data_IF_770197098309
#
_entry.id   IF_770197098309
#
_cell.length_a   1.000
_cell.length_b   1.000
_cell.length_c   1.000
_cell.angle_alpha   90.00
_cell.angle_beta   90.00
_cell.angle_gamma   90.00
#
_symmetry.space_group_name_H-M   'P 1'
#
loop_
_entity.id
_entity.type
_entity.pdbx_description
1 polymer ?
#
# COMPACT_ATOMS: atom_id res chain seq x y z
N UNK A 1 -11.31 4.63 -1.72
CA UNK A 1 -11.98 3.36 -1.73
C UNK A 1 -13.33 4.33 -1.54
N UNK A 2 -14.54 4.13 -2.28
CA UNK A 2 -16.09 5.11 -1.98
C UNK A 2 -16.85 3.69 -1.76
N UNK A 3 -17.37 3.67 -0.30
CA UNK A 3 -18.51 2.59 0.20
C UNK A 3 -20.26 3.59 0.32
N UNK A 4 -20.86 2.87 -0.15
CA UNK A 4 -22.01 3.40 -0.10
C UNK A 4 -22.80 2.27 1.33
N UNK A 5 -22.99 2.94 2.54
CA UNK A 5 -23.84 2.05 3.51
C UNK A 5 -25.32 2.42 2.94
N UNK A 6 -25.98 2.33 1.75
CA UNK A 6 -27.29 2.88 1.68
C UNK A 6 -28.09 4.33 2.59
N UNK A 7 -28.75 3.44 3.13
CA UNK A 7 -29.86 4.26 4.59
C UNK A 7 -28.49 5.18 5.22
N UNK A 8 -27.66 4.39 5.91
CA UNK A 8 -26.73 5.13 6.13
C UNK A 8 -25.67 5.96 6.41
N UNK A 9 -25.94 6.08 5.12
CA UNK A 9 -24.84 7.23 4.62
C UNK A 9 -23.61 6.45 3.88
N UNK A 10 -22.78 7.74 3.11
CA UNK A 10 -21.25 7.68 2.17
C UNK A 10 -20.42 7.74 2.83
N UNK A 11 -19.44 7.08 2.57
CA UNK A 11 -18.02 7.37 3.00
C UNK A 11 -16.62 7.09 2.07
N UNK A 12 -15.79 7.90 2.36
CA UNK A 12 -14.59 7.53 1.46
C UNK A 12 -13.65 7.21 1.96
N UNK A 13 -12.84 5.98 2.14
CA UNK A 13 -11.49 5.72 2.72
C UNK A 13 -10.37 5.98 1.99
N UNK A 14 -9.05 7.03 1.99
CA UNK A 14 -7.89 6.98 1.60
C UNK A 14 -6.86 6.19 2.44
N UNK A 15 -6.46 5.53 1.43
CA UNK A 15 -5.27 4.80 1.33
C UNK A 15 -4.33 5.11 0.94
N UNK A 16 -2.90 5.31 1.69
CA UNK A 16 -1.77 6.08 1.15
C UNK A 16 -0.82 5.55 1.68
N UNK A 17 0.50 4.97 1.00
CA UNK A 17 1.41 4.18 1.58
C UNK A 17 2.99 5.28 0.93
N UNK A 18 3.27 5.37 1.97
CA UNK A 18 4.71 6.15 1.82
C UNK A 18 5.74 5.41 2.16
N UNK A 19 6.90 5.12 1.56
CA UNK A 19 7.81 4.72 1.59
C UNK A 19 9.44 5.47 2.48
N UNK A 20 9.37 5.16 3.66
CA UNK A 20 10.10 5.60 4.69
C UNK A 20 12.11 5.35 4.90
N UNK A 21 11.84 4.52 4.91
CA UNK A 21 13.35 3.53 4.34
C UNK A 21 13.13 2.43 3.66
N UNK A 22 14.28 1.80 2.91
CA UNK A 22 14.35 0.36 1.90
C UNK A 22 14.15 -0.96 2.98
N UNK A 23 12.57 -1.46 1.93
CA UNK A 23 12.05 -2.01 2.99
C UNK A 23 10.99 -1.57 4.24
N UNK A 24 10.74 -0.28 4.40
CA UNK A 24 10.06 0.37 5.64
C UNK A 24 9.09 1.41 4.69
N UNK A 25 7.86 0.54 4.80
CA UNK A 25 6.44 1.73 4.41
C UNK A 25 5.83 2.06 5.48
N UNK A 26 5.04 3.18 5.27
CA UNK A 26 4.22 3.74 6.34
C UNK A 26 2.73 3.32 5.60
N UNK A 27 2.39 2.60 6.23
CA UNK A 27 0.61 2.67 5.66
C UNK A 27 -0.61 4.01 6.28
N UNK A 28 -1.33 4.92 5.69
CA UNK A 28 -2.63 5.35 6.12
C UNK A 28 -3.62 5.62 6.07
N UNK A 29 -4.41 5.04 6.49
CA UNK A 29 -6.27 4.64 6.11
C UNK A 29 -6.67 6.29 7.00
N UNK A 30 -7.24 6.90 5.96
CA UNK A 30 -8.38 7.79 6.19
C UNK A 30 -9.74 7.80 6.30
N UNK A 31 -10.47 7.45 6.93
CA UNK A 31 -11.96 7.91 6.25
C UNK A 31 -12.89 9.05 6.79
N UNK A 32 -13.27 9.44 5.45
CA UNK A 32 -13.80 10.69 5.65
C UNK A 32 -15.71 10.09 5.29
N UNK A 33 -16.53 10.10 5.96
CA UNK A 33 -17.66 9.92 5.90
C UNK A 33 -18.76 10.43 6.52
N UNK A 34 -20.18 10.71 6.41
CA UNK A 34 -21.37 11.03 6.67
C UNK A 34 -22.21 10.19 7.57
N UNK A 35 -21.50 9.13 8.44
CA UNK A 35 -22.12 7.68 8.74
C UNK A 35 -21.50 8.42 10.42
N UNK A 36 -22.88 7.45 11.42
CA UNK A 36 -22.45 8.07 13.04
C UNK A 36 -21.29 7.30 13.20
N UNK A 37 -20.34 8.18 13.89
CA UNK A 37 -18.86 7.80 14.48
C UNK A 37 -18.48 6.63 14.71
N UNK A 38 -19.61 5.86 15.35
CA UNK A 38 -19.68 4.69 15.79
C UNK A 38 -19.27 3.26 14.74
N UNK A 39 -20.46 3.41 13.90
CA UNK A 39 -20.21 2.28 13.02
C UNK A 39 -18.91 2.91 11.85
N UNK A 40 -18.87 4.31 11.39
CA UNK A 40 -17.21 4.56 11.22
C UNK A 40 -16.14 4.02 11.80
N UNK A 41 -16.13 4.01 12.48
CA UNK A 41 -14.38 3.47 13.86
C UNK A 41 -14.67 1.96 13.79
N UNK A 42 -15.79 1.63 13.65
CA UNK A 42 -15.81 -0.12 13.58
C UNK A 42 -15.42 -0.58 12.12
N UNK A 43 -15.99 0.32 11.12
CA UNK A 43 -15.41 -0.18 9.98
C UNK A 43 -13.49 0.11 9.67
N UNK A 44 -13.07 1.48 10.57
CA UNK A 44 -11.92 1.47 10.18
C UNK A 44 -11.31 0.03 11.44
N UNK A 45 -11.59 -0.55 12.12
CA UNK A 45 -11.29 -1.14 12.53
C UNK A 45 -11.15 -2.79 11.81
N UNK A 46 -12.44 -3.01 11.58
CA UNK A 46 -12.41 -4.06 10.84
C UNK A 46 -11.11 -4.05 9.45
N UNK A 47 -11.25 -2.73 8.72
CA UNK A 47 -10.19 -2.62 7.99
C UNK A 47 -8.81 -2.44 8.79
N UNK A 48 -8.36 -2.08 9.54
CA UNK A 48 -7.24 -2.86 9.95
C UNK A 48 -7.06 -4.02 10.60
N UNK A 49 -7.84 -4.71 11.11
CA UNK A 49 -7.85 -6.32 11.23
C UNK A 49 -7.27 -6.66 9.68
N UNK A 50 -7.68 -6.48 8.93
CA UNK A 50 -7.77 -7.02 7.10
C UNK A 50 -6.01 -6.48 7.31
N UNK A 51 -5.94 -5.81 6.89
CA UNK A 51 -4.47 -5.10 6.21
C UNK A 51 -3.42 -5.89 7.84
N UNK A 52 -3.85 -5.75 8.66
CA UNK A 52 -2.75 -6.66 9.59
C UNK A 52 -2.58 -8.14 8.78
N UNK A 53 -3.47 -8.89 8.48
CA UNK A 53 -2.96 -10.22 7.96
C UNK A 53 -2.57 -10.26 6.37
N UNK A 54 -2.47 -8.88 5.67
CA UNK A 54 -1.79 -8.33 4.52
C UNK A 54 -0.17 -8.27 4.93
N UNK A 55 -0.06 -7.61 5.94
CA UNK A 55 0.82 -7.04 6.94
C UNK A 55 2.24 -8.22 7.16
N UNK A 56 1.36 -9.32 7.77
CA UNK A 56 1.91 -10.41 8.04
C UNK A 56 2.48 -11.33 7.22
N UNK A 57 1.89 -11.25 5.74
CA UNK A 57 2.22 -12.23 4.31
C UNK A 57 3.48 -11.49 3.48
N UNK A 58 3.36 -10.05 3.85
CA UNK A 58 3.99 -9.27 3.11
C UNK A 58 5.89 -9.04 4.00
N UNK A 59 5.71 -9.19 5.12
CA UNK A 59 6.87 -9.17 5.74
C UNK A 59 7.23 -10.67 5.57
N UNK A 60 7.17 -11.51 5.05
CA UNK A 60 7.56 -13.10 5.26
C UNK A 60 7.62 -13.00 3.61
N UNK A 61 7.73 -12.25 2.98
CA UNK A 61 7.49 -12.74 1.49
C UNK A 61 8.75 -12.04 0.93
N UNK A 62 9.51 -12.79 -0.31
CA UNK A 62 10.27 -12.02 -1.57
C UNK A 62 9.88 -11.78 -2.50
N UNK A 63 10.07 -10.72 -3.21
CA UNK A 63 9.94 -10.23 -4.57
C UNK A 63 10.49 -11.47 -5.57
N UNK A 64 9.84 -11.75 -6.47
CA UNK A 64 10.19 -13.02 -7.52
C UNK A 64 9.98 -12.46 -8.72
N UNK A 65 11.26 -12.49 -9.82
CA UNK A 65 11.06 -11.98 -11.01
C UNK A 65 11.51 -13.25 -12.03
N UNK A 66 10.75 -14.05 -13.04
CA UNK A 66 9.33 -13.60 -13.28
C UNK A 66 8.34 -14.21 -12.23
N UNK A 67 7.38 -13.73 -11.74
CA UNK A 67 6.25 -14.65 -10.94
C UNK A 67 5.71 -16.14 -11.78
N UNK A 68 5.11 -16.70 -10.52
CA UNK A 68 4.52 -18.12 -11.41
C UNK A 68 3.24 -17.81 -11.57
N UNK A 69 2.82 -17.85 -12.10
CA UNK A 69 0.91 -17.57 -12.63
C UNK A 69 0.49 -18.68 -12.71
N UNK A 70 -1.07 -18.86 -12.29
CA UNK A 70 -2.06 -19.99 -12.15
C UNK A 70 -2.82 -19.25 -13.55
N UNK A 71 -3.72 -20.16 -13.69
CA UNK A 71 -4.76 -19.79 -15.11
C UNK A 71 -6.34 -18.28 -14.61
N UNK A 72 -6.14 -18.25 -13.06
CA UNK A 72 -7.15 -17.78 -11.76
C UNK A 72 -6.44 -16.21 -11.86
N UNK A 73 -5.06 -16.10 -11.50
CA UNK A 73 -4.19 -15.17 -11.18
C UNK A 73 -4.62 -13.73 -11.98
N UNK A 74 -4.33 -12.61 -11.22
CA UNK A 74 -4.68 -11.38 -12.21
C UNK A 74 -3.49 -11.12 -12.83
N UNK A 75 -3.60 -9.68 -13.52
CA UNK A 75 -2.73 -9.33 -14.58
C UNK A 75 -1.22 -8.79 -14.11
N UNK A 76 -0.38 -9.62 -12.92
CA UNK A 76 0.69 -9.11 -12.24
C UNK A 76 1.77 -8.57 -12.72
N UNK A 77 1.57 -9.38 -13.90
CA UNK A 77 3.12 -8.94 -14.99
C UNK A 77 2.76 -7.58 -15.82
N UNK A 78 1.50 -7.21 -16.16
CA UNK A 78 0.66 -6.03 -16.57
C UNK A 78 1.05 -4.80 -15.46
N UNK A 79 0.55 -5.22 -14.53
CA UNK A 79 0.60 -4.29 -13.27
C UNK A 79 2.11 -3.97 -13.31
N UNK A 80 2.87 -4.62 -12.93
CA UNK A 80 4.50 -4.08 -13.11
C UNK A 80 4.91 -3.48 -13.80
N UNK A 81 4.85 -3.68 -14.95
CA UNK A 81 4.81 -3.06 -16.15
C UNK A 81 4.69 -1.74 -15.90
N UNK A 82 3.09 -1.17 -15.80
CA UNK A 82 2.35 -0.26 -15.99
C UNK A 82 2.79 0.74 -14.44
N UNK A 83 3.40 0.34 -13.60
CA UNK A 83 3.74 0.78 -12.36
C UNK A 83 5.25 0.88 -12.36
N UNK A 84 6.26 0.67 -13.60
CA UNK A 84 7.43 0.90 -13.48
C UNK A 84 7.70 2.12 -13.90
N UNK A 85 7.03 2.70 -14.34
CA UNK A 85 6.55 4.35 -15.10
C UNK A 85 6.92 5.45 -13.71
N UNK A 86 7.27 5.20 -12.20
CA UNK A 86 7.10 5.66 -11.62
C UNK A 86 8.67 5.67 -10.99
N UNK A 87 9.26 4.54 -11.39
CA UNK A 87 11.09 4.94 -10.85
C UNK A 87 11.80 5.58 -12.50
N UNK A 88 12.67 6.15 -11.74
CA UNK A 88 13.37 6.71 -12.70
C UNK A 88 14.61 6.55 -12.51
N UNK A 89 16.01 6.52 -13.05
CA UNK A 89 17.34 5.85 -13.54
C UNK A 89 17.82 6.38 -11.73
N UNK A 90 17.27 7.74 -11.60
CA UNK A 90 17.82 8.04 -10.27
C UNK A 90 17.35 7.82 -9.13
N UNK A 91 16.35 6.83 -9.00
CA UNK A 91 15.34 6.52 -7.82
C UNK A 91 16.77 5.82 -7.05
N UNK A 92 16.12 5.92 -5.62
CA UNK A 92 17.05 5.18 -4.65
C UNK A 92 16.68 3.56 -5.08
N UNK A 93 17.83 3.03 -5.12
CA UNK A 93 17.95 1.06 -5.02
C UNK A 93 19.25 0.79 -3.51
N UNK A 94 17.92 -0.05 -3.37
CA UNK A 94 18.97 -1.32 -2.25
C UNK A 94 19.95 -1.92 -3.06
N UNK A 95 21.27 -1.89 -2.73
CA UNK A 95 22.16 -2.57 -3.06
C UNK A 95 22.11 -3.90 -2.20
N UNK A 96 22.95 -4.90 -3.38
CA UNK A 96 23.14 -6.50 -1.98
C UNK A 96 24.08 -6.15 -0.92
N UNK A 97 24.79 -5.65 -0.54
CA UNK A 97 25.35 -4.69 1.16
C UNK A 97 24.43 -4.13 1.37
N UNK A 98 23.43 -3.45 1.59
CA UNK A 98 22.35 -3.17 2.10
C UNK A 98 22.86 -1.47 1.73
N UNK A 99 23.55 -1.34 1.22
CA UNK A 99 23.73 0.45 1.32
C UNK A 99 22.53 1.08 0.14
N UNK A 100 22.63 2.12 0.04
CA UNK A 100 21.39 2.84 -0.96
C UNK A 100 22.64 3.52 -2.20
N UNK A 101 22.25 3.50 -3.30
CA UNK A 101 22.47 3.79 -4.46
C UNK A 101 22.79 5.67 -4.24
N UNK A 102 21.24 6.38 -3.19
CA UNK A 102 21.17 7.71 -3.35
C UNK A 102 20.04 8.05 -2.40
N UNK A 103 20.48 9.24 -1.91
CA UNK A 103 20.01 9.43 -0.67
C UNK A 103 18.33 9.55 -0.95
N UNK A 104 17.26 9.05 0.14
CA UNK A 104 15.97 9.25 0.40
C UNK A 104 15.49 10.25 0.74
N UNK A 105 14.82 11.24 -0.10
CA UNK A 105 14.14 12.29 0.23
C UNK A 105 13.03 11.74 1.09
N UNK A 106 12.19 12.15 2.47
CA UNK A 106 12.16 11.56 3.16
C UNK A 106 10.56 13.32 2.62
N UNK A 107 9.00 12.47 2.81
CA UNK A 107 8.52 13.45 2.98
C UNK A 107 8.68 14.33 4.30
N UNK A 108 9.96 14.40 4.80
CA UNK A 108 9.97 16.03 6.09
C UNK A 108 10.84 16.71 5.53
N UNK A 109 11.86 15.77 4.11
CA UNK A 109 12.70 17.20 3.45
C UNK A 109 12.44 18.37 2.87
N UNK A 110 11.07 18.20 2.52
CA UNK A 110 10.15 19.66 2.00
C UNK A 110 9.98 21.08 2.64
#
# INVERSE_FOLDING_TARGET
MLFDFGWLGRGVVLQHITPEEPLLQRARFVMYANIPKLYANFFLLCEANHFERDIYIWNHKRYVKPPLLARNDGPIGKHRRWFSQFYSENSPKLNNNGSLSSDIKSILDW
#
